data_IF_667413879392
#
_entry.id   IF_667413879392
#
_cell.length_a   1.000
_cell.length_b   1.000
_cell.length_c   1.000
_cell.angle_alpha   90.00
_cell.angle_beta   90.00
_cell.angle_gamma   90.00
#
_symmetry.space_group_name_H-M   'P 1'
#
loop_
_entity.id
_entity.type
_entity.pdbx_description
1 polymer ?
#
# COMPACT_ATOMS: atom_id res chain seq x y z
N UNK A 1 5.35 36.85 -10.05
CA UNK A 1 5.27 35.26 -10.58
C UNK A 1 6.54 34.58 -10.93
N UNK A 2 6.51 33.84 -10.08
CA UNK A 2 8.23 32.83 -9.69
C UNK A 2 7.75 31.06 -10.53
N UNK A 3 7.58 31.16 -11.73
CA UNK A 3 7.01 29.39 -11.99
C UNK A 3 8.35 28.76 -11.67
N UNK A 4 8.45 28.60 -10.59
CA UNK A 4 9.36 27.35 -9.90
C UNK A 4 8.98 25.90 -10.69
N UNK A 5 9.63 25.99 -12.15
CA UNK A 5 9.53 24.76 -12.21
C UNK A 5 10.30 24.17 -11.58
N UNK A 6 9.85 22.62 -12.11
CA UNK A 6 10.28 21.07 -10.59
C UNK A 6 12.08 21.44 -11.45
N UNK A 7 12.90 21.65 -10.48
CA UNK A 7 14.50 21.36 -11.06
C UNK A 7 14.37 20.35 -11.32
N UNK A 8 15.76 20.36 -12.30
CA UNK A 8 15.65 18.95 -12.72
C UNK A 8 16.02 17.97 -11.99
N UNK A 9 16.52 18.13 -10.57
CA UNK A 9 16.95 17.05 -9.59
C UNK A 9 15.82 16.10 -9.00
N UNK A 10 14.75 17.36 -8.40
CA UNK A 10 13.39 16.61 -8.02
C UNK A 10 12.50 16.05 -9.10
N UNK A 11 12.39 16.15 -10.69
CA UNK A 11 12.29 15.09 -11.39
C UNK A 11 12.99 13.69 -11.45
N UNK A 12 14.20 13.51 -11.10
CA UNK A 12 15.10 12.20 -11.01
C UNK A 12 14.39 12.01 -9.58
N UNK A 13 14.65 12.59 -8.43
CA UNK A 13 13.84 11.99 -7.12
C UNK A 13 12.66 11.50 -7.12
N UNK A 14 11.61 12.39 -7.61
CA UNK A 14 10.39 11.87 -8.05
C UNK A 14 10.21 11.01 -8.23
N UNK A 15 11.06 10.08 -9.87
CA UNK A 15 11.28 9.36 -10.57
C UNK A 15 11.43 7.94 -9.74
N UNK A 16 13.09 8.43 -9.05
CA UNK A 16 13.39 7.27 -8.03
C UNK A 16 12.19 7.24 -6.85
N UNK A 17 11.41 8.04 -6.46
CA UNK A 17 10.31 7.10 -4.94
C UNK A 17 9.37 6.57 -6.03
N UNK A 18 9.14 6.89 -7.02
CA UNK A 18 7.76 5.86 -8.04
C UNK A 18 8.71 4.62 -8.52
N UNK A 19 9.75 4.62 -8.63
CA UNK A 19 10.42 2.98 -9.33
C UNK A 19 10.38 2.37 -7.83
N UNK A 20 11.39 2.91 -6.62
CA UNK A 20 10.69 2.30 -5.54
C UNK A 20 9.32 2.11 -5.03
N UNK A 21 8.42 2.41 -5.19
CA UNK A 21 6.90 2.30 -4.60
C UNK A 21 7.14 1.15 -5.94
N UNK A 22 7.30 0.89 -7.44
CA UNK A 22 6.98 -0.20 -7.98
C UNK A 22 7.80 -1.34 -7.58
N UNK A 23 8.91 -1.23 -7.25
CA UNK A 23 10.11 -2.49 -6.57
C UNK A 23 9.27 -2.88 -5.39
N UNK A 24 9.24 -2.00 -4.99
CA UNK A 24 8.03 -2.89 -3.31
C UNK A 24 6.88 -3.22 -3.53
N UNK A 25 5.83 -2.86 -4.51
CA UNK A 25 4.52 -3.16 -5.16
C UNK A 25 5.08 -4.68 -5.03
N UNK A 26 5.89 -5.00 -6.71
CA UNK A 26 6.26 -6.19 -7.07
C UNK A 26 6.66 -7.24 -5.96
N UNK A 27 7.74 -6.95 -5.02
CA UNK A 27 7.66 -7.49 -4.09
C UNK A 27 7.14 -7.92 -2.45
N UNK A 28 6.22 -7.32 -2.43
CA UNK A 28 4.87 -7.37 -1.75
C UNK A 28 3.63 -8.53 -2.71
N UNK A 29 3.66 -7.95 -4.12
CA UNK A 29 2.91 -9.11 -4.33
C UNK A 29 3.28 -10.37 -4.70
N UNK A 30 4.50 -10.79 -4.68
CA UNK A 30 5.36 -11.75 -4.49
C UNK A 30 5.46 -12.41 -3.23
N UNK A 31 5.41 -11.60 -2.45
CA UNK A 31 4.88 -12.37 -1.03
C UNK A 31 3.88 -12.68 -0.21
N UNK A 32 2.60 -11.74 -1.24
CA UNK A 32 1.25 -12.08 -0.57
C UNK A 32 1.01 -13.35 -1.63
N UNK A 33 1.02 -13.35 -2.83
CA UNK A 33 0.70 -14.61 -3.47
C UNK A 33 1.31 -16.35 -2.85
N UNK A 34 2.94 -16.33 -1.97
CA UNK A 34 3.44 -17.37 -1.60
C UNK A 34 2.65 -17.50 -0.25
N UNK A 35 2.69 -16.30 0.22
CA UNK A 35 1.74 -16.81 1.90
C UNK A 35 0.76 -17.37 1.90
N UNK A 36 0.50 -17.03 0.51
CA UNK A 36 -1.35 -17.57 0.36
C UNK A 36 -1.51 -19.04 -0.14
N UNK A 37 -0.41 -18.73 -0.86
CA UNK A 37 -0.63 -20.92 -1.52
C UNK A 37 0.15 -21.72 -0.12
N UNK A 38 0.86 -21.04 0.87
CA UNK A 38 1.27 -21.91 1.80
C UNK A 38 0.43 -21.82 2.89
N UNK A 39 -0.36 -20.73 2.68
CA UNK A 39 -1.63 -20.76 4.11
C UNK A 39 -3.30 -21.72 3.18
N UNK A 40 -3.02 -21.57 2.06
CA UNK A 40 -4.26 -22.32 1.29
C UNK A 40 -3.75 -23.54 1.90
N UNK A 41 -2.22 -24.36 1.54
CA UNK A 41 -2.09 -25.35 1.72
C UNK A 41 -1.83 -26.18 3.20
N UNK A 42 -1.62 -25.30 4.03
CA UNK A 42 -1.82 -25.97 5.32
C UNK A 42 -3.71 -25.71 5.58
N UNK A 43 -4.54 -25.00 5.20
CA UNK A 43 -5.71 -24.44 5.30
C UNK A 43 -6.67 -26.10 5.26
N UNK A 44 -6.28 -25.87 3.73
CA UNK A 44 -6.77 -27.55 3.15
C UNK A 44 -6.40 -28.62 3.37
N UNK A 45 -5.43 -29.22 4.01
CA UNK A 45 -4.27 -29.92 3.91
C UNK A 45 -4.02 -30.44 2.42
N UNK A 46 -3.67 -29.03 2.01
CA UNK A 46 -3.26 -30.06 0.14
C UNK A 46 -2.28 -30.55 -0.05
N UNK A 47 -1.81 -31.33 -0.91
CA UNK A 47 -1.21 -32.49 -0.97
C UNK A 47 0.95 -31.90 -1.17
N UNK A 48 0.27 -30.97 -1.85
CA UNK A 48 1.61 -29.90 -2.23
C UNK A 48 1.23 -28.38 -2.39
N UNK A 49 2.19 -27.73 -1.82
CA UNK A 49 2.21 -25.72 -1.82
C UNK A 49 2.70 -25.79 -2.76
N UNK A 50 1.40 -24.65 -3.84
CA UNK A 50 2.72 -23.67 -4.78
C UNK A 50 3.25 -22.76 -4.51
N UNK A 51 3.49 -22.31 -3.13
CA UNK A 51 4.63 -21.25 -2.62
C UNK A 51 6.04 -22.16 -3.67
N UNK A 52 6.54 -20.75 -3.39
CA UNK A 52 7.87 -20.58 -4.13
C UNK A 52 8.58 -21.45 -2.88
N UNK A 53 10.20 -22.56 -3.17
CA UNK A 53 10.74 -22.83 -2.49
C UNK A 53 10.83 -21.92 -1.54
N UNK A 54 12.01 -20.72 -2.07
CA UNK A 54 12.18 -20.13 -0.69
C UNK A 54 11.31 -19.45 0.47
N UNK A 55 10.16 -19.39 0.31
CA UNK A 55 9.32 -19.55 0.90
C UNK A 55 8.98 -20.29 1.94
N UNK A 56 8.59 -21.57 0.63
CA UNK A 56 8.25 -22.79 1.98
C UNK A 56 9.61 -23.09 2.69
N UNK A 57 10.48 -22.76 2.55
CA UNK A 57 11.70 -22.89 3.44
C UNK A 57 11.60 -21.73 4.83
N UNK A 58 11.29 -20.66 4.35
CA UNK A 58 11.05 -19.62 5.58
C UNK A 58 9.68 -20.44 6.52
N UNK A 59 9.14 -20.85 5.53
CA UNK A 59 7.50 -21.17 6.44
C UNK A 59 7.57 -22.71 6.86
N UNK A 60 8.85 -23.12 7.01
CA UNK A 60 8.56 -24.77 7.28
C UNK A 60 8.21 -25.22 8.64
N UNK A 61 7.20 -25.62 8.88
CA UNK A 61 7.18 -25.64 10.61
C UNK A 61 6.14 -24.99 11.00
N UNK A 62 5.66 -23.42 10.70
CA UNK A 62 4.84 -22.70 10.72
C UNK A 62 3.05 -22.69 11.09
N UNK A 63 3.33 -23.12 12.16
CA UNK A 63 1.41 -23.37 11.98
C UNK A 63 0.61 -22.44 11.54
N UNK A 64 -0.43 -22.91 10.69
CA UNK A 64 -1.67 -21.91 10.15
C UNK A 64 -1.82 -20.59 10.82
N UNK A 65 -1.65 -20.12 12.22
CA UNK A 65 -2.59 -19.23 12.73
C UNK A 65 -1.01 -17.93 12.49
N UNK A 66 -0.29 -18.54 13.01
CA UNK A 66 1.30 -18.10 12.54
C UNK A 66 1.11 -17.34 11.27
N UNK A 67 0.98 -18.25 10.17
CA UNK A 67 1.29 -17.69 8.64
C UNK A 67 -0.09 -16.44 8.69
N UNK A 68 -1.09 -16.43 9.09
CA UNK A 68 -2.20 -15.41 9.16
C UNK A 68 -1.70 -14.26 10.09
N UNK A 69 -0.70 -14.37 10.97
CA UNK A 69 -0.30 -13.28 11.43
C UNK A 69 0.51 -12.91 10.67
N UNK A 70 2.02 -13.43 10.26
CA UNK A 70 2.62 -12.93 9.45
C UNK A 70 1.94 -11.96 8.14
N UNK A 71 0.97 -12.41 7.25
CA UNK A 71 0.26 -12.15 6.34
C UNK A 71 -0.51 -10.84 6.82
N UNK A 72 -1.05 -10.35 8.18
CA UNK A 72 -1.69 -9.40 8.58
C UNK A 72 -0.36 -8.19 8.95
N UNK A 73 0.41 -8.35 9.46
CA UNK A 73 1.66 -7.58 9.72
C UNK A 73 2.23 -7.00 8.23
N UNK A 74 2.39 -8.12 7.26
CA UNK A 74 2.86 -7.55 6.10
C UNK A 74 2.03 -6.61 5.51
N UNK A 75 0.93 -6.60 5.54
CA UNK A 75 0.23 -5.93 4.74
C UNK A 75 -0.45 -4.48 5.92
N UNK A 76 0.03 -4.93 7.17
CA UNK A 76 -0.36 -3.33 7.63
C UNK A 76 1.13 -2.35 6.91
N UNK A 77 2.59 -3.07 7.38
CA UNK A 77 3.83 -3.26 7.06
C UNK A 77 3.48 -2.19 5.50
N UNK A 78 3.15 -2.71 4.80
CA UNK A 78 2.94 -2.39 3.05
C UNK A 78 2.26 -1.22 3.11
N UNK A 79 1.35 -0.97 3.78
CA UNK A 79 0.63 0.26 3.93
C UNK A 79 1.38 1.63 4.84
N UNK A 80 2.21 1.56 5.31
CA UNK A 80 2.65 1.76 6.08
C UNK A 80 3.97 2.19 5.51
N UNK A 81 4.88 1.76 4.66
CA UNK A 81 5.89 1.72 3.16
C UNK A 81 5.23 3.19 2.44
N UNK A 82 3.68 2.65 2.01
CA UNK A 82 3.24 3.22 1.03
C UNK A 82 3.05 4.51 1.34
N UNK A 83 2.27 4.66 2.81
CA UNK A 83 2.02 6.07 2.96
C UNK A 83 3.05 6.72 3.18
N UNK A 84 4.33 6.41 3.77
CA UNK A 84 5.84 7.10 3.61
C UNK A 84 6.14 7.60 1.93
N UNK A 85 6.02 6.49 1.13
CA UNK A 85 6.30 6.96 0.10
C UNK A 85 5.69 7.94 -0.39
N UNK A 86 4.41 8.19 0.21
CA UNK A 86 3.51 9.24 -0.97
C UNK A 86 3.77 10.32 -0.33
N UNK A 87 4.42 10.38 1.29
CA UNK A 87 5.01 12.00 1.98
C UNK A 87 6.29 12.03 1.65
N UNK A 88 7.03 11.00 1.18
CA UNK A 88 8.06 11.33 0.41
C UNK A 88 7.87 12.25 -1.14
N UNK A 89 7.38 11.44 -1.87
CA UNK A 89 6.81 11.76 -3.05
C UNK A 89 6.46 13.24 -2.84
N UNK A 90 5.07 13.49 -2.13
CA UNK A 90 4.73 15.20 -1.73
C UNK A 90 5.65 16.15 -1.68
N UNK A 91 6.78 15.60 -0.88
CA UNK A 91 7.98 16.62 -0.03
C UNK A 91 8.81 16.97 -1.09
N UNK A 92 8.95 15.84 -2.12
CA UNK A 92 9.59 16.05 -3.08
C UNK A 92 9.11 17.08 -4.30
N UNK A 93 7.88 16.70 -4.74
CA UNK A 93 7.03 17.51 -5.60
C UNK A 93 6.62 18.99 -4.94
N UNK A 94 6.20 19.07 -3.76
CA UNK A 94 5.59 20.29 -3.12
C UNK A 94 6.90 21.27 -2.11
N UNK A 95 7.66 20.35 -1.90
CA UNK A 95 9.22 21.15 -1.41
C UNK A 95 8.82 21.52 -0.04
N UNK A 96 7.28 20.78 0.78
CA UNK A 96 7.17 20.83 1.94
C UNK A 96 6.19 19.66 2.84
N UNK A 97 6.14 19.51 4.03
CA UNK A 97 5.57 18.22 4.34
C UNK A 97 4.73 18.25 5.29
N UNK A 98 3.69 19.67 5.01
CA UNK A 98 2.28 20.30 5.02
C UNK A 98 0.92 19.35 4.77
N UNK A 99 1.77 18.04 3.56
CA UNK A 99 0.67 17.23 3.05
C UNK A 99 1.01 15.78 3.70
N UNK A 100 1.51 15.70 4.78
CA UNK A 100 1.58 14.51 5.55
C UNK A 100 0.44 14.31 5.96
N UNK A 101 -0.06 15.11 7.14
CA UNK A 101 -1.41 14.76 7.98
C UNK A 101 -2.24 14.17 6.96
N UNK A 102 -2.57 15.18 5.93
CA UNK A 102 -3.51 14.56 5.14
C UNK A 102 -3.56 13.20 4.51
N UNK A 103 -2.01 12.73 4.08
CA UNK A 103 -1.96 11.58 3.75
C UNK A 103 -2.32 10.84 4.44
N UNK A 104 -2.09 10.85 5.74
CA UNK A 104 -1.72 9.60 6.53
C UNK A 104 -3.12 9.63 7.42
N UNK A 105 -3.96 10.89 6.90
CA UNK A 105 -5.53 10.90 7.59
C UNK A 105 -6.48 10.09 6.33
N UNK A 106 -5.98 10.59 5.22
CA UNK A 106 -6.73 9.55 4.01
C UNK A 106 -6.38 8.16 4.49
N UNK A 107 -5.33 7.58 4.35
CA UNK A 107 -4.71 6.13 4.74
C UNK A 107 -5.33 5.39 5.93
N UNK A 108 -5.51 6.57 7.25
CA UNK A 108 -6.49 5.70 8.11
C UNK A 108 -7.77 5.88 8.29
N UNK A 109 -8.67 6.50 7.53
CA UNK A 109 -10.31 7.15 6.79
C UNK A 109 -10.41 5.51 6.08
N UNK A 110 -9.25 5.22 4.82
CA UNK A 110 -9.31 3.86 3.85
C UNK A 110 -9.31 2.92 5.04
N UNK A 111 -8.15 3.17 6.03
CA UNK A 111 -8.25 1.34 6.33
C UNK A 111 -8.90 1.22 7.50
N UNK A 112 -9.51 2.17 8.48
CA UNK A 112 -10.97 2.42 8.79
C UNK A 112 -11.83 1.80 8.07
N UNK A 113 -12.66 2.13 7.16
CA UNK A 113 -13.24 1.86 6.17
C UNK A 113 -13.15 0.48 5.85
N UNK A 114 -12.37 0.19 5.31
CA UNK A 114 -11.57 -1.83 5.12
C UNK A 114 -11.88 -2.65 6.21
N UNK A 115 -11.49 -1.76 7.46
CA UNK A 115 -12.29 -2.56 8.57
C UNK A 115 -13.37 -2.86 8.84
N UNK A 116 -13.98 -1.21 9.00
CA UNK A 116 -16.00 -1.44 9.12
C UNK A 116 -16.44 -2.71 8.34
N UNK A 117 -15.51 -2.57 6.68
CA UNK A 117 -16.60 -3.47 5.66
C UNK A 117 -16.32 -4.66 5.96
N UNK A 118 -14.92 -5.08 6.52
CA UNK A 118 -14.88 -6.57 7.61
C UNK A 118 -15.52 -7.09 8.01
N UNK A 119 -15.78 -6.11 9.18
CA UNK A 119 -16.84 -6.79 10.11
C UNK A 119 -18.37 -6.69 9.61
N UNK A 120 -18.63 -5.32 8.54
CA UNK A 120 -19.71 -5.85 8.09
C UNK A 120 -20.56 -6.63 7.39
N UNK A 121 -19.18 -7.77 6.83
CA UNK A 121 -19.37 -8.89 6.14
C UNK A 121 -20.00 -10.10 6.91
N UNK A 122 -19.86 -10.03 8.10
CA UNK A 122 -20.63 -10.73 8.82
C UNK A 122 -22.15 -10.79 8.52
N UNK A 123 -22.73 -9.73 7.94
CA UNK A 123 -23.97 -9.69 7.92
C UNK A 123 -24.45 -9.62 6.57
N UNK A 124 -23.41 -9.40 5.28
CA UNK A 124 -23.40 -8.89 3.69
C UNK A 124 -22.21 -9.53 3.35
N UNK A 125 -22.23 -10.16 3.39
CA UNK A 125 -20.94 -11.50 2.64
C UNK A 125 -20.26 -10.66 1.42
N UNK A 126 -21.28 -9.59 0.26
CA UNK A 126 -20.42 -8.79 -0.61
C UNK A 126 -19.06 -7.93 -0.25
N UNK A 127 -19.51 -7.42 1.39
CA UNK A 127 -18.24 -6.55 2.12
C UNK A 127 -17.12 -7.15 2.28
N UNK A 128 -17.26 -8.29 2.00
CA UNK A 128 -15.41 -8.65 2.30
C UNK A 128 -14.54 -8.62 1.08
N UNK A 129 -15.39 -8.53 -0.06
CA UNK A 129 -14.21 -8.33 -1.12
C UNK A 129 -14.52 -6.73 -1.33
N UNK A 130 -15.39 -6.24 -0.97
CA UNK A 130 -15.05 -4.71 -0.72
C UNK A 130 -13.84 -3.97 0.39
N UNK A 131 -13.73 -4.37 1.21
CA UNK A 131 -12.59 -4.68 2.47
C UNK A 131 -11.42 -5.04 1.87
N UNK A 132 -11.02 -5.77 1.00
CA UNK A 132 -9.57 -6.21 0.77
C UNK A 132 -9.34 -5.29 -0.58
N UNK A 133 -10.18 -5.05 -1.53
CA UNK A 133 -10.06 -3.89 -2.45
C UNK A 133 -9.35 -2.88 -1.59
N UNK A 134 -10.04 -2.03 -0.83
CA UNK A 134 -9.86 -1.39 0.15
C UNK A 134 -8.28 -0.92 0.81
N UNK A 135 -8.35 -2.54 1.79
CA UNK A 135 -6.87 -2.54 2.05
C UNK A 135 -5.44 -2.57 0.73
N UNK A 136 -6.10 -3.26 -0.22
CA UNK A 136 -5.23 -3.56 -1.59
C UNK A 136 -4.94 -2.24 -1.95
N UNK A 137 -5.80 -1.15 -2.25
CA UNK A 137 -5.60 0.37 -2.68
C UNK A 137 -4.71 0.68 -1.63
N UNK A 138 -4.63 0.70 -0.72
CA UNK A 138 -3.35 0.95 0.51
C UNK A 138 -1.97 0.87 0.07
N UNK A 139 -2.01 -0.64 -0.03
CA UNK A 139 -0.55 -1.09 -0.12
C UNK A 139 -0.07 -1.45 -1.66
N UNK A 140 -0.80 -0.70 -2.99
CA UNK A 140 -0.20 -0.96 -4.03
C UNK A 140 0.29 0.45 -4.73
N UNK A 141 1.15 0.62 -5.41
CA UNK A 141 1.47 2.08 -5.54
C UNK A 141 -0.04 3.24 -6.22
N UNK A 142 -0.83 2.82 -6.24
CA UNK A 142 -1.90 3.68 -6.68
C UNK A 142 -2.17 5.04 -5.88
N UNK A 143 -1.50 5.05 -4.62
CA UNK A 143 -1.74 6.46 -4.09
C UNK A 143 -0.47 7.28 -4.52
N UNK A 144 0.24 6.45 -5.13
CA UNK A 144 1.27 7.38 -5.17
C UNK A 144 1.57 8.47 -6.50
N UNK A 145 0.17 7.85 -7.67
CA UNK A 145 -0.59 7.83 -8.71
C UNK A 145 -0.97 9.44 -8.46
N UNK A 146 -1.96 8.91 -7.54
CA UNK A 146 -2.90 10.10 -6.87
C UNK A 146 -2.20 11.59 -6.39
N UNK A 147 -1.23 11.05 -5.69
CA UNK A 147 -0.02 12.25 -5.42
C UNK A 147 0.41 13.10 -6.87
N UNK A 148 1.15 12.52 -7.61
CA UNK A 148 1.31 12.78 -9.07
C UNK A 148 0.24 13.59 -9.70
N UNK A 149 -0.77 12.96 -9.74
CA UNK A 149 -1.84 13.93 -10.50
C UNK A 149 -2.21 15.02 -9.84
N UNK A 150 -2.27 15.32 -8.33
CA UNK A 150 -2.78 16.22 -7.36
C UNK A 150 -1.57 17.20 -7.69
N UNK A 151 -0.27 16.99 -7.96
CA UNK A 151 0.77 18.05 -8.18
C UNK A 151 0.52 18.64 -9.92
N UNK A 152 -0.28 17.66 -10.80
CA UNK A 152 -0.45 18.33 -12.19
C UNK A 152 -1.94 19.41 -12.17
N UNK A 153 -2.88 19.21 -10.72
CA UNK A 153 -3.90 19.65 -10.89
C UNK A 153 -3.55 21.48 -10.42
N UNK A 154 -3.92 22.61 -11.23
CA UNK A 154 -4.00 23.77 -10.98
C UNK A 154 -4.18 24.17 -9.51
N UNK A 155 -3.17 25.13 -8.59
CA UNK A 155 -3.51 25.49 -7.32
C UNK A 155 -4.50 26.33 -7.97
N UNK A 156 -5.63 26.20 -7.81
CA UNK A 156 -6.86 27.56 -7.44
C UNK A 156 -6.27 28.19 -6.70
N UNK A 157 -5.80 29.57 -7.10
CA UNK A 157 -5.48 31.00 -6.56
C UNK A 157 -6.80 31.10 -5.29
N UNK A 158 -6.60 30.04 -4.36
CA UNK A 158 -7.43 30.56 -2.98
C UNK A 158 -6.59 31.20 -1.48
N UNK A 159 -7.03 32.38 -1.73
CA UNK A 159 -6.66 33.53 -0.38
C UNK A 159 -5.54 33.49 -0.19
N UNK A 160 -4.86 35.39 -0.72
CA UNK A 160 -5.46 36.33 0.12
C UNK A 160 -5.66 35.74 1.56
N UNK A 161 -4.75 35.90 2.72
CA UNK A 161 -4.56 36.07 4.25
C UNK A 161 -3.32 35.97 4.53
#
# INVERSE_FOLDING_TARGET
>A
MNRRGIRWDRRLEAALVIALGISFGSWREFAFINLNYQIDHLARHTPFSFAHSLVQGWTRGLELHTLLLIKWVVAFFSMAVMAGLCILLARVLFGQWRQAKSILLGFAAFALLSLAMHFAARWAPPFELVSVQLAHMLQYPVPLVFVLLAATLPRTMGGAG
#
